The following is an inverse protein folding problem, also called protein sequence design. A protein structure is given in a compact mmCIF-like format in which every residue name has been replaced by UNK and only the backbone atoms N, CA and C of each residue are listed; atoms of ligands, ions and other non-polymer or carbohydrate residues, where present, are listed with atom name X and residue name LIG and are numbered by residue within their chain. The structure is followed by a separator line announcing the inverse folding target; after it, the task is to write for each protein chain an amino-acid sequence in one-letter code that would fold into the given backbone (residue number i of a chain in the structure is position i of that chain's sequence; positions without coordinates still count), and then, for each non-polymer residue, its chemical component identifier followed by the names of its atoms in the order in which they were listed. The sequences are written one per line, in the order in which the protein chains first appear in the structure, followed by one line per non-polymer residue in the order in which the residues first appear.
data_IF_098587912390
#
_entry.id   IF_098587912390
#
_cell.length_a   1.000
_cell.length_b   1.000
_cell.length_c   1.000
_cell.angle_alpha   90.00
_cell.angle_beta   90.00
_cell.angle_gamma   90.00
#
_symmetry.space_group_name_H-M   'P 1'
#
loop_
_entity.id
_entity.type
_entity.pdbx_description
1 polymer ?
#
# COMPACT_ATOMS: atom_id res chain seq x y z
N UNK A 1 36.46 -9.61 41.19
CA UNK A 1 36.58 -10.68 41.35
C UNK A 1 35.68 -11.53 42.63
N UNK A 2 34.32 -11.92 41.49
CA UNK A 2 33.43 -12.26 42.51
C UNK A 2 33.25 -13.85 42.17
N UNK A 3 33.24 -14.89 42.90
CA UNK A 3 33.13 -16.31 42.98
C UNK A 3 31.85 -16.60 42.97
N UNK A 4 31.51 -17.31 42.07
CA UNK A 4 30.18 -18.01 42.20
C UNK A 4 30.60 -20.06 42.48
N UNK A 5 30.14 -20.72 43.22
CA UNK A 5 30.60 -21.65 44.17
C UNK A 5 28.98 -22.40 43.01
N UNK A 6 29.15 -23.64 42.55
CA UNK A 6 28.23 -24.07 41.96
C UNK A 6 28.28 -25.78 42.45
N UNK A 7 27.61 -26.11 42.90
CA UNK A 7 27.62 -27.58 44.11
C UNK A 7 27.31 -28.58 42.59
N UNK A 8 27.66 -29.80 43.28
CA UNK A 8 27.73 -31.35 42.78
C UNK A 8 26.45 -31.48 42.76
N UNK A 9 25.90 -32.57 41.45
CA UNK A 9 24.72 -33.21 41.44
C UNK A 9 25.11 -34.63 41.20
N UNK A 10 24.86 -35.47 42.39
CA UNK A 10 25.15 -36.77 41.62
C UNK A 10 24.66 -37.77 40.43
N UNK A 11 24.98 -38.17 39.91
CA UNK A 11 24.78 -39.34 39.11
C UNK A 11 24.55 -40.83 39.89
N UNK A 12 22.91 -40.81 39.82
CA UNK A 12 21.81 -42.10 39.72
C UNK A 12 21.96 -43.02 38.49
N UNK A 13 21.91 -44.20 38.99
CA UNK A 13 22.28 -45.48 37.96
C UNK A 13 21.25 -45.01 36.54
N UNK A 14 21.36 -46.33 35.68
CA UNK A 14 20.59 -46.33 34.54
C UNK A 14 20.00 -47.61 34.65
N UNK A 15 18.43 -47.63 34.69
CA UNK A 15 16.97 -48.41 35.01
C UNK A 15 17.21 -48.77 32.97
N UNK A 16 17.28 -50.29 32.99
CA UNK A 16 17.45 -50.86 31.55
C UNK A 16 15.86 -50.89 31.57
N UNK A 17 15.49 -50.90 29.99
CA UNK A 17 14.46 -51.84 29.20
C UNK A 17 13.17 -51.65 29.45
N UNK A 18 12.50 -50.78 28.28
CA UNK A 18 10.87 -51.06 28.01
C UNK A 18 11.32 -50.66 26.67
N UNK A 19 10.91 -51.62 25.92
CA UNK A 19 11.00 -51.23 24.50
C UNK A 19 9.77 -51.08 24.32
N UNK A 20 9.67 -49.44 24.29
CA UNK A 20 8.26 -48.90 23.58
C UNK A 20 8.07 -48.50 22.25
N UNK A 21 7.49 -49.17 21.36
CA UNK A 21 6.89 -48.89 20.24
C UNK A 21 6.40 -47.44 19.89
N UNK A 22 7.31 -46.56 20.04
CA UNK A 22 7.56 -45.29 19.61
C UNK A 22 7.42 -44.45 18.24
N UNK A 23 6.60 -45.39 17.45
CA UNK A 23 6.30 -45.02 15.99
C UNK A 23 6.14 -43.18 16.02
N UNK A 24 6.69 -42.74 15.60
CA UNK A 24 7.74 -41.51 16.21
C UNK A 24 6.08 -40.83 15.77
N UNK A 25 6.30 -39.92 16.92
CA UNK A 25 4.82 -38.77 17.08
C UNK A 25 5.96 -37.35 16.02
N UNK A 26 5.49 -37.93 14.74
CA UNK A 26 6.46 -36.76 13.60
C UNK A 26 5.84 -35.48 14.03
N UNK A 27 6.65 -34.69 14.52
CA UNK A 27 6.81 -33.35 14.81
C UNK A 27 6.34 -32.30 13.99
N UNK A 28 4.63 -32.13 13.42
CA UNK A 28 4.51 -31.48 12.84
C UNK A 28 4.18 -29.95 13.16
N UNK A 29 5.32 -29.64 14.54
CA UNK A 29 5.38 -28.19 14.87
C UNK A 29 6.29 -27.34 14.01
N UNK A 30 6.93 -27.66 12.74
CA UNK A 30 7.82 -26.66 12.74
C UNK A 30 7.51 -25.78 11.59
N UNK A 31 5.91 -25.88 11.07
CA UNK A 31 4.90 -24.98 10.19
C UNK A 31 4.59 -24.25 11.12
N UNK A 32 3.82 -24.36 12.11
CA UNK A 32 3.36 -23.20 12.60
C UNK A 32 3.55 -21.66 13.14
N UNK A 33 4.73 -22.15 13.45
CA UNK A 33 6.04 -20.88 13.86
C UNK A 33 6.09 -19.93 12.43
N UNK A 34 6.42 -20.75 11.06
CA UNK A 34 6.27 -20.52 10.17
C UNK A 34 5.52 -19.16 9.40
N UNK A 35 4.13 -19.94 9.71
CA UNK A 35 2.78 -19.14 9.26
C UNK A 35 2.79 -18.38 9.59
N UNK A 36 2.44 -18.25 11.51
CA UNK A 36 2.01 -17.34 12.19
C UNK A 36 3.25 -16.28 11.70
N UNK A 37 4.44 -16.16 11.50
CA UNK A 37 5.47 -15.03 11.15
C UNK A 37 5.15 -14.50 9.28
N UNK A 38 4.88 -15.39 8.50
CA UNK A 38 4.67 -15.02 7.42
C UNK A 38 2.75 -14.00 7.20
N UNK A 39 2.06 -14.62 8.54
CA UNK A 39 0.93 -13.51 8.40
C UNK A 39 0.99 -12.30 9.44
N UNK A 40 1.71 -12.18 9.50
CA UNK A 40 2.33 -11.16 10.36
C UNK A 40 2.82 -9.74 9.70
N UNK A 41 4.53 -10.97 8.73
CA UNK A 41 4.97 -9.65 7.86
C UNK A 41 3.73 -9.15 6.81
N UNK A 42 2.94 -10.18 6.50
CA UNK A 42 2.19 -9.58 4.94
C UNK A 42 1.23 -9.14 5.61
N UNK A 43 0.48 -9.06 7.14
CA UNK A 43 -0.11 -7.23 8.00
C UNK A 43 0.97 -6.08 7.98
N UNK A 44 1.71 -6.47 8.03
CA UNK A 44 3.04 -5.48 8.18
C UNK A 44 3.08 -4.72 6.89
N UNK A 45 3.14 -5.46 5.69
CA UNK A 45 3.56 -5.08 4.39
C UNK A 45 2.07 -4.29 4.08
N UNK A 46 0.81 -4.73 4.49
CA UNK A 46 -0.19 -4.23 3.76
C UNK A 46 -0.44 -2.60 4.68
N UNK A 47 -0.02 -2.52 5.62
CA UNK A 47 -0.14 -1.74 6.65
C UNK A 47 0.74 -0.51 6.34
N UNK A 48 2.38 -0.98 5.59
CA UNK A 48 3.29 0.21 4.88
C UNK A 48 2.72 0.47 3.82
N UNK A 49 1.86 0.09 3.00
CA UNK A 49 1.95 0.51 1.72
C UNK A 49 0.38 1.15 1.79
N UNK A 50 -0.60 1.12 3.05
CA UNK A 50 -1.17 1.68 3.74
C UNK A 50 -0.80 3.32 3.71
N UNK A 51 0.26 3.15 4.54
CA UNK A 51 0.86 4.34 4.75
C UNK A 51 1.19 5.04 3.94
N UNK A 52 2.20 4.55 2.73
CA UNK A 52 2.55 5.32 1.61
C UNK A 52 1.65 6.11 0.91
N UNK A 53 0.46 5.14 0.60
CA UNK A 53 -0.66 5.57 0.24
C UNK A 53 -1.56 6.91 0.53
N UNK A 54 -0.99 7.07 1.92
CA UNK A 54 -1.59 8.41 2.52
C UNK A 54 -0.67 9.61 2.32
N UNK A 55 0.59 9.45 2.87
CA UNK A 55 1.13 9.92 2.70
C UNK A 55 1.97 10.70 1.16
N UNK A 56 1.18 9.61 0.33
CA UNK A 56 2.17 9.87 -1.54
C UNK A 56 3.25 9.92 -1.54
N UNK A 57 3.93 8.67 -0.54
CA UNK A 57 5.70 8.12 -0.94
C UNK A 57 5.32 7.40 -1.64
N UNK A 58 6.54 6.67 -2.42
CA UNK A 58 6.59 5.66 -2.92
C UNK A 58 7.85 4.60 -2.34
N UNK A 59 7.40 3.61 -1.82
CA UNK A 59 8.45 2.71 -1.05
C UNK A 59 9.57 2.29 -2.30
N UNK A 60 11.05 2.04 -1.38
CA UNK A 60 12.32 1.42 -2.29
C UNK A 60 11.86 0.71 -2.86
N UNK A 61 11.31 -0.54 -2.37
CA UNK A 61 10.53 -1.92 -3.23
C UNK A 61 9.70 -1.40 -4.39
N UNK A 62 8.83 -0.32 -4.49
CA UNK A 62 8.17 -0.37 -5.71
C UNK A 62 9.04 0.48 -6.85
N UNK A 63 10.17 1.33 -6.07
CA UNK A 63 10.51 2.23 -7.31
C UNK A 63 11.62 0.90 -8.06
N UNK A 64 11.86 0.43 -7.20
CA UNK A 64 13.18 -0.84 -7.68
C UNK A 64 12.00 -1.70 -8.59
N UNK A 65 11.00 -2.18 -8.77
CA UNK A 65 10.28 -2.85 -9.73
C UNK A 65 10.56 -1.95 -11.23
N UNK A 66 10.81 -0.94 -11.19
CA UNK A 66 10.84 0.13 -12.28
C UNK A 66 12.00 -0.18 -12.85
N UNK A 67 12.97 -0.60 -12.52
CA UNK A 67 14.16 -0.78 -13.18
C UNK A 67 14.80 0.53 -13.08
N UNK A 68 14.73 0.90 -12.40
CA UNK A 68 15.56 2.68 -12.76
C UNK A 68 14.46 3.78 -13.70
N UNK A 69 13.54 3.40 -14.10
CA UNK A 69 12.61 4.28 -14.07
C UNK A 69 12.22 4.72 -12.79
N UNK A 70 11.51 6.72 -13.08
CA UNK A 70 10.60 7.21 -11.78
C UNK A 70 9.55 7.22 -12.44
N UNK A 71 8.79 5.75 -11.57
CA UNK A 71 7.33 6.42 -12.06
C UNK A 71 6.64 7.86 -11.58
N UNK A 72 5.56 8.29 -12.08
CA UNK A 72 5.12 9.28 -11.44
C UNK A 72 4.27 8.63 -10.22
N UNK A 73 4.24 9.74 -9.07
CA UNK A 73 3.28 9.44 -8.16
C UNK A 73 1.99 8.84 -8.16
N UNK A 74 1.48 9.28 -9.13
CA UNK A 74 0.08 8.73 -9.42
C UNK A 74 0.14 7.29 -10.18
N UNK A 75 1.01 6.92 -10.80
CA UNK A 75 1.09 5.56 -11.23
C UNK A 75 1.87 4.54 -10.05
N UNK A 76 2.79 5.15 -9.28
CA UNK A 76 3.73 4.34 -8.29
C UNK A 76 2.34 3.89 -7.12
N UNK A 77 1.61 5.45 -6.34
CA UNK A 77 0.50 4.80 -5.75
C UNK A 77 -0.49 4.20 -6.36
N UNK A 78 -1.08 3.45 -7.32
CA UNK A 78 -1.91 2.36 -7.91
C UNK A 78 -1.13 1.39 -7.79
N UNK A 79 0.02 1.39 -8.41
CA UNK A 79 1.13 0.18 -7.45
C UNK A 79 0.97 -0.06 -6.21
N UNK A 80 0.78 0.89 -5.65
CA UNK A 80 1.19 0.83 -3.81
C UNK A 80 -0.35 -0.13 -3.88
N UNK A 81 -1.83 0.22 -3.80
CA UNK A 81 -2.91 -0.35 -4.02
C UNK A 81 -3.21 -0.98 -4.33
N UNK A 82 -2.45 -2.10 -5.70
CA UNK A 82 -2.38 -3.34 -6.00
C UNK A 82 -1.66 -4.50 -5.10
N UNK A 83 -0.54 -4.10 -4.49
CA UNK A 83 0.51 -4.48 -3.79
C UNK A 83 -0.15 -4.85 -2.36
N UNK A 84 -0.80 -3.45 -2.03
CA UNK A 84 -1.59 -3.15 -0.84
C UNK A 84 -2.34 -4.87 -0.80
N UNK A 85 -3.54 -4.68 -2.08
CA UNK A 85 -4.29 -5.54 -1.52
C UNK A 85 -3.87 -7.29 -1.79
N UNK A 86 -2.95 -7.89 -2.71
CA UNK A 86 -2.13 -8.93 -2.83
C UNK A 86 -1.58 -9.42 -1.36
N UNK A 87 -0.92 -8.47 -0.29
CA UNK A 87 -0.33 -8.79 1.22
C UNK A 87 -1.80 -9.34 1.91
N UNK A 88 -2.75 -8.70 1.79
CA UNK A 88 -4.20 -8.82 2.11
C UNK A 88 -4.69 -10.35 1.79
N UNK A 89 -4.68 -10.83 0.33
CA UNK A 89 -4.74 -12.14 0.05
C UNK A 89 -3.83 -12.93 0.89
N UNK A 90 -2.51 -12.78 0.55
CA UNK A 90 -1.77 -13.68 1.41
C UNK A 90 -1.87 -13.92 2.94
N UNK A 91 -2.42 -12.88 3.48
CA UNK A 91 -2.83 -13.02 5.07
C UNK A 91 -3.57 -13.85 5.11
N UNK A 92 -4.35 -13.52 4.46
CA UNK A 92 -5.85 -14.71 4.02
C UNK A 92 -5.96 -16.31 4.36
N UNK A 93 -5.03 -16.19 2.92
CA UNK A 93 -4.68 -17.76 2.35
C UNK A 93 -3.56 -18.46 3.37
N UNK A 94 -2.52 -17.99 4.10
CA UNK A 94 -1.88 -18.26 5.05
C UNK A 94 -2.53 -18.29 6.64
N UNK A 95 -3.78 -17.47 7.07
CA UNK A 95 -4.50 -18.19 8.23
C UNK A 95 -4.94 -19.10 7.70
N UNK A 96 -6.08 -19.42 6.76
CA UNK A 96 -6.25 -20.50 6.19
C UNK A 96 -5.73 -21.92 6.34
N UNK A 97 -4.23 -21.26 5.89
CA UNK A 97 -3.09 -22.83 6.21
C UNK A 97 -3.19 -22.91 7.15
N UNK A 98 -3.32 -22.30 8.57
CA UNK A 98 -2.95 -22.24 9.86
C UNK A 98 -4.56 -22.86 10.54
N UNK A 99 -5.21 -22.62 10.09
CA UNK A 99 -6.51 -22.77 10.37
C UNK A 99 -6.93 -24.69 9.84
N UNK A 100 -6.57 -24.86 8.82
CA UNK A 100 -6.59 -25.99 8.14
C UNK A 100 -5.58 -27.05 8.73
N UNK A 101 -4.27 -26.75 8.86
CA UNK A 101 -3.36 -27.08 10.37
C UNK A 101 -3.79 -27.75 11.86
N UNK A 102 -4.16 -26.87 12.49
CA UNK A 102 -4.82 -27.41 13.41
C UNK A 102 -6.04 -28.05 13.50
N UNK A 103 -6.83 -28.15 12.33
CA UNK A 103 -7.93 -29.03 12.35
C UNK A 103 -7.89 -30.26 11.92
N UNK A 104 -6.11 -30.67 11.31
CA UNK A 104 -5.63 -31.87 10.77
C UNK A 104 -4.94 -32.28 12.09
N UNK A 105 -5.18 -31.55 13.43
CA UNK A 105 -4.52 -32.20 14.71
C UNK A 105 -5.38 -32.95 15.85
N UNK A 106 -5.59 -33.75 15.88
CA UNK A 106 -6.17 -34.96 17.28
C UNK A 106 -6.59 -34.21 18.05
N UNK A 107 -6.59 -33.29 18.85
CA UNK A 107 -7.00 -32.02 19.82
C UNK A 107 -8.57 -31.87 20.29
N UNK A 108 -8.81 -32.01 21.14
CA UNK A 108 -10.16 -31.60 21.42
C UNK A 108 -10.76 -30.35 20.81
N UNK A 109 -11.77 -29.98 20.58
CA UNK A 109 -12.50 -28.81 20.11
C UNK A 109 -12.11 -27.70 21.09
N UNK A 110 -11.74 -27.17 22.15
CA UNK A 110 -11.65 -26.84 23.38
C UNK A 110 -10.30 -26.11 23.31
N UNK A 111 -9.57 -27.33 23.15
CA UNK A 111 -7.72 -27.04 23.23
C UNK A 111 -7.48 -26.57 21.58
N UNK A 112 -8.40 -26.84 20.48
CA UNK A 112 -8.04 -26.20 19.27
C UNK A 112 -8.81 -24.80 19.19
N UNK A 113 -10.01 -24.40 20.14
CA UNK A 113 -9.90 -23.08 20.26
C UNK A 113 -9.69 -22.28 21.15
N UNK A 114 -8.62 -22.41 22.07
CA UNK A 114 -7.56 -22.11 22.98
C UNK A 114 -6.21 -21.88 22.06
N UNK A 115 -6.02 -22.70 21.15
CA UNK A 115 -4.46 -22.68 20.07
C UNK A 115 -4.90 -21.72 19.39
N UNK A 116 -6.29 -21.63 18.63
CA UNK A 116 -6.49 -20.68 17.13
C UNK A 116 -6.10 -19.34 17.82
N UNK A 117 -6.71 -18.69 18.95
CA UNK A 117 -6.50 -17.81 20.26
C UNK A 117 -4.96 -17.01 20.49
N UNK A 118 -4.72 -17.89 21.35
CA UNK A 118 -3.17 -18.08 21.44
C UNK A 118 -2.15 -17.79 19.89
N UNK A 119 -2.41 -18.42 18.39
CA UNK A 119 -1.98 -18.03 17.33
C UNK A 119 -2.09 -16.46 16.72
N UNK A 120 -3.77 -16.15 17.05
CA UNK A 120 -4.22 -14.44 16.76
C UNK A 120 -3.38 -13.99 17.14
N UNK A 121 -3.38 -13.92 18.83
CA UNK A 121 -2.98 -12.65 19.88
C UNK A 121 -0.94 -12.68 19.54
N UNK A 122 -0.84 -13.84 18.81
CA UNK A 122 0.69 -13.93 18.85
C UNK A 122 1.20 -13.29 17.29
N UNK A 123 0.00 -13.69 16.40
CA UNK A 123 0.23 -12.42 15.14
C UNK A 123 0.50 -11.10 15.47
N UNK A 124 -0.59 -10.83 16.25
CA UNK A 124 -1.03 -9.72 16.30
C UNK A 124 0.09 -9.16 16.91
N UNK A 125 0.52 -9.41 17.87
CA UNK A 125 2.21 -8.57 18.70
C UNK A 125 3.38 -8.81 17.84
N UNK A 126 2.93 -9.55 17.14
CA UNK A 126 4.42 -9.81 16.29
C UNK A 126 4.05 -8.83 15.07
N UNK A 127 3.28 -8.88 14.35
CA UNK A 127 2.58 -7.95 13.96
C UNK A 127 3.00 -5.92 13.87
N UNK A 128 2.51 -5.70 14.82
CA UNK A 128 2.45 -5.08 15.84
C UNK A 128 4.47 -4.64 15.78
N UNK A 129 5.00 -5.31 16.63
CA UNK A 129 6.23 -5.18 17.00
C UNK A 129 7.17 -4.83 15.68
N UNK A 130 7.00 -5.44 14.16
CA UNK A 130 6.88 -5.11 13.14
C UNK A 130 6.69 -3.69 12.56
N UNK A 131 5.69 -3.56 12.82
CA UNK A 131 5.07 -2.45 12.23
C UNK A 131 5.50 -1.45 12.97
N UNK A 132 6.04 -1.47 13.73
CA UNK A 132 6.28 -0.39 15.02
C UNK A 132 7.90 0.42 14.57
N UNK A 133 8.33 -0.92 14.17
CA UNK A 133 10.02 -0.95 13.71
C UNK A 133 9.59 -0.26 12.27
N UNK A 134 9.73 -0.52 11.68
CA UNK A 134 8.87 0.11 9.97
C UNK A 134 8.68 1.51 10.33
N UNK A 135 7.67 1.58 10.67
CA UNK A 135 6.52 3.02 10.68
C UNK A 135 8.01 3.94 11.10
N UNK A 136 8.60 3.58 11.99
CA UNK A 136 9.86 4.62 12.41
C UNK A 136 10.66 4.85 11.77
N UNK A 137 11.30 4.08 10.83
CA UNK A 137 11.83 3.87 9.24
C UNK A 137 11.09 4.84 8.05
N UNK A 138 9.79 4.56 7.81
CA UNK A 138 9.08 5.17 7.29
C UNK A 138 8.70 6.43 7.16
N UNK A 139 8.72 7.31 8.56
CA UNK A 139 8.35 8.42 8.95
C UNK A 139 9.70 9.20 9.04
N UNK A 140 11.30 8.58 9.03
CA UNK A 140 12.11 9.08 9.10
C UNK A 140 12.26 9.55 7.43
N UNK A 141 12.04 8.91 6.38
CA UNK A 141 11.65 9.08 5.34
C UNK A 141 11.22 9.89 4.88
N UNK A 142 10.20 10.55 5.43
CA UNK A 142 9.26 11.51 5.04
C UNK A 142 10.08 13.00 4.69
N UNK A 143 10.26 13.09 3.00
CA UNK A 143 10.69 14.53 2.54
C UNK A 143 10.07 15.48 4.04
N UNK A 144 11.17 16.08 4.71
CA UNK A 144 10.77 17.37 4.89
C UNK A 144 10.55 18.49 4.11
N UNK A 145 9.04 18.87 4.41
CA UNK A 145 8.53 20.10 3.33
C UNK A 145 9.49 21.11 3.49
N UNK A 146 10.50 21.37 2.21
CA UNK A 146 11.14 22.72 2.47
C UNK A 146 10.31 23.89 3.18
N UNK A 147 10.40 24.57 4.31
CA UNK A 147 9.88 25.44 4.82
C UNK A 147 9.89 26.24 3.46
N UNK A 148 8.46 26.87 2.75
CA UNK A 148 8.82 27.95 1.76
C UNK A 148 8.92 29.07 2.45
N UNK A 149 10.06 29.60 2.93
CA UNK A 149 10.77 30.71 2.84
C UNK A 149 10.05 31.28 2.10
N UNK A 150 8.54 32.86 2.47
CA UNK A 150 8.66 33.16 1.02
C UNK A 150 9.16 34.04 0.33
N UNK A 151 10.30 33.64 -0.79
CA UNK A 151 10.32 34.21 -1.81
C UNK A 151 9.84 34.26 -2.81
N UNK A 152 9.33 34.71 -3.70
CA UNK A 152 8.13 35.19 -4.46
C UNK A 152 9.52 35.08 -5.90
N UNK A 153 9.33 33.88 -6.66
CA UNK A 153 9.85 33.39 -7.67
C UNK A 153 8.98 34.75 -8.49
N UNK A 154 9.81 35.86 -9.50
CA UNK A 154 9.79 36.29 -10.56
C UNK A 154 9.81 35.12 -11.89
N UNK A 155 9.09 36.05 -12.74
CA UNK A 155 7.63 34.92 -13.60
C UNK A 155 8.75 34.25 -15.05
N UNK A 156 9.81 33.71 -14.55
CA UNK A 156 10.73 32.96 -15.70
C UNK A 156 10.22 31.60 -15.29
N UNK A 157 10.57 31.37 -13.64
CA UNK A 157 10.26 30.01 -13.41
C UNK A 157 8.71 29.07 -13.37
N UNK A 158 7.96 29.71 -13.29
CA UNK A 158 6.17 29.99 -13.71
C UNK A 158 6.04 28.94 -15.03
N UNK A 159 6.74 29.76 -16.07
CA UNK A 159 6.57 29.39 -17.09
C UNK A 159 7.20 28.27 -17.70
N UNK A 160 8.74 27.71 -17.62
CA UNK A 160 9.53 26.68 -17.41
C UNK A 160 8.82 25.27 -16.89
N UNK A 161 7.99 25.70 -15.86
CA UNK A 161 7.37 24.54 -15.55
C UNK A 161 6.24 23.93 -15.61
N UNK A 162 5.04 25.04 -16.04
CA UNK A 162 3.90 24.65 -16.92
C UNK A 162 4.48 24.50 -17.80
N UNK A 163 5.28 24.39 -18.69
CA UNK A 163 5.94 23.90 -20.01
C UNK A 163 6.55 22.69 -19.68
N UNK A 164 7.41 22.30 -19.19
CA UNK A 164 7.62 20.68 -18.25
C UNK A 164 6.46 19.76 -17.89
N UNK A 165 4.85 20.83 -17.51
CA UNK A 165 4.05 19.70 -17.06
C UNK A 165 3.12 18.86 -18.77
N UNK A 166 4.01 19.89 -20.43
CA UNK A 166 3.06 19.25 -20.99
C UNK A 166 2.05 20.36 -21.63
N UNK A 167 2.32 20.07 -22.96
CA UNK A 167 0.77 21.59 -24.04
C UNK A 167 -0.42 21.30 -22.96
N UNK A 168 -0.47 20.10 -22.61
CA UNK A 168 -2.09 19.99 -21.87
C UNK A 168 -2.53 21.23 -20.32
N UNK A 169 -1.18 21.53 -19.96
CA UNK A 169 -1.98 22.02 -18.64
C UNK A 169 -1.38 24.18 -18.84
N UNK A 170 -1.17 24.17 -20.40
CA UNK A 170 -1.06 25.73 -20.55
C UNK A 170 -2.57 26.44 -20.51
N UNK A 171 -3.70 25.68 -20.78
CA UNK A 171 -4.91 25.97 -21.02
C UNK A 171 -5.63 26.32 -19.81
N UNK A 172 -5.89 27.65 -19.55
CA UNK A 172 -6.74 27.43 -18.10
C UNK A 172 -8.42 26.93 -18.20
N UNK A 173 -8.56 26.13 -17.68
CA UNK A 173 -10.00 25.48 -17.26
C UNK A 173 -11.18 25.70 -16.93
N UNK A 174 -10.79 27.46 -17.44
CA UNK A 174 -12.29 28.16 -16.90
C UNK A 174 -12.67 28.70 -18.64
N UNK A 175 -11.83 28.32 -19.34
CA UNK A 175 -12.25 29.24 -20.91
C UNK A 175 -13.58 28.42 -21.83
N UNK A 176 -14.07 29.23 -22.22
CA UNK A 176 -15.53 28.92 -22.86
C UNK A 176 -14.77 28.19 -24.11
N UNK A 177 -15.72 26.96 -24.85
CA UNK A 177 -16.04 26.63 -25.71
C UNK A 177 -15.20 27.52 -27.18
N UNK A 178 -15.95 29.00 -26.79
CA UNK A 178 -15.40 29.79 -28.16
C UNK A 178 -14.18 30.28 -27.93
N UNK A 179 -13.69 30.90 -26.68
CA UNK A 179 -12.41 30.75 -26.65
C UNK A 179 -11.55 30.21 -26.76
N UNK A 180 -11.86 29.00 -26.59
CA UNK A 180 -10.48 27.74 -27.11
C UNK A 180 -10.67 27.48 -28.39
N UNK A 181 -11.92 27.49 -28.95
CA UNK A 181 -11.62 27.67 -30.52
C UNK A 181 -10.97 28.74 -31.27
N UNK A 182 -11.30 29.92 -30.70
CA UNK A 182 -10.47 31.30 -31.16
C UNK A 182 -9.03 31.10 -30.90
N UNK A 183 -8.49 30.27 -30.17
CA UNK A 183 -7.03 29.72 -29.62
C UNK A 183 -6.60 28.94 -30.85
N UNK A 184 -7.47 27.58 -31.24
CA UNK A 184 -7.33 26.98 -32.12
C UNK A 184 -6.69 27.64 -33.19
N UNK A 185 -7.86 28.84 -33.48
CA UNK A 185 -7.99 29.32 -35.23
C UNK A 185 -6.23 30.27 -35.04
N UNK A 186 -5.93 30.85 -33.68
CA UNK A 186 -5.37 31.75 -33.97
C UNK A 186 -3.88 30.82 -34.32
N UNK A 187 -3.66 29.61 -33.19
CA UNK A 187 -2.35 29.32 -33.67
C UNK A 187 -2.04 28.83 -34.80
N UNK A 188 -3.72 28.16 -35.49
CA UNK A 188 -3.24 27.54 -37.00
C UNK A 188 -3.18 28.53 -37.89
N UNK A 189 -3.21 29.88 -37.83
CA UNK A 189 -3.23 31.08 -38.22
C UNK A 189 -1.65 31.62 -38.19
N UNK A 190 -0.66 30.81 -37.25
CA UNK A 190 0.72 31.02 -38.00
C UNK A 190 1.69 29.24 -38.49
N UNK A 191 0.58 28.48 -38.54
CA UNK A 191 0.74 27.15 -39.21
C UNK A 191 1.51 27.94 -40.75
N UNK A 192 1.75 26.78 -41.58
CA UNK A 192 2.38 27.18 -43.00
C UNK A 192 0.52 26.51 -43.61
N UNK A 193 0.25 27.29 -44.54
CA UNK A 193 -0.93 27.07 -45.35
C UNK A 193 -1.15 25.62 -45.62
N UNK A 194 -0.25 25.18 -45.43
CA UNK A 194 -0.71 23.12 -45.77
C UNK A 194 -0.92 22.62 -44.20
N UNK A 195 -0.99 23.02 -43.20
CA UNK A 195 -0.41 22.31 -41.97
C UNK A 195 -1.34 22.92 -41.14
N UNK A 196 -1.89 24.43 -41.66
CA UNK A 196 -3.44 25.28 -41.43
C UNK A 196 -4.35 24.55 -40.83
N UNK A 197 -5.05 23.89 -41.70
CA UNK A 197 -6.42 22.52 -41.66
C UNK A 197 -6.15 21.48 -40.58
N UNK A 198 -5.19 20.86 -40.42
CA UNK A 198 -4.52 20.05 -40.16
C UNK A 198 -4.34 20.53 -38.83
N UNK A 199 -4.14 21.56 -38.37
CA UNK A 199 -3.82 22.07 -36.98
C UNK A 199 -5.16 22.61 -36.55
N UNK A 200 -6.03 23.14 -37.28
CA UNK A 200 -7.43 23.16 -36.74
C UNK A 200 -8.16 21.73 -36.31
N UNK A 201 -7.88 20.61 -37.25
CA UNK A 201 -8.74 19.55 -37.27
C UNK A 201 -8.59 18.66 -35.97
N UNK A 202 -6.89 18.97 -35.72
CA UNK A 202 -6.39 18.18 -34.55
C UNK A 202 -6.90 18.93 -33.05
N UNK A 203 -6.76 20.38 -32.97
CA UNK A 203 -7.52 21.40 -31.96
C UNK A 203 -8.89 20.91 -31.66
N UNK A 204 -9.17 21.24 -32.71
CA UNK A 204 -11.30 20.70 -32.71
C UNK A 204 -11.34 19.52 -32.02
N UNK A 205 -10.78 18.15 -32.12
CA UNK A 205 -10.60 16.81 -31.68
C UNK A 205 -10.65 16.71 -30.73
N UNK A 206 -9.45 17.41 -30.01
CA UNK A 206 -8.78 17.51 -28.59
C UNK A 206 -10.34 18.22 -27.74
N UNK A 207 -10.35 19.26 -28.22
CA UNK A 207 -11.86 20.13 -27.58
C UNK A 207 -12.59 19.40 -27.40
N UNK A 208 -13.41 18.38 -28.35
CA UNK A 208 -14.41 16.94 -28.74
C UNK A 208 -13.91 16.34 -27.70
N UNK A 209 -12.68 15.75 -27.37
CA UNK A 209 -12.46 14.25 -26.37
C UNK A 209 -12.22 15.17 -24.89
N UNK A 210 -12.08 16.50 -24.47
CA UNK A 210 -11.67 17.29 -23.09
C UNK A 210 -13.31 17.53 -22.71
N UNK A 211 -14.10 18.37 -23.24
CA UNK A 211 -15.82 18.34 -23.09
C UNK A 211 -16.19 17.23 -22.68
N UNK A 212 -16.30 15.90 -23.64
CA UNK A 212 -16.21 14.48 -23.04
C UNK A 212 -16.21 14.05 -21.63
N UNK A 213 -14.74 14.65 -21.51
CA UNK A 213 -13.65 14.03 -20.16
C UNK A 213 -14.82 14.84 -19.09
N UNK A 214 -14.75 16.17 -19.04
CA UNK A 214 -15.68 17.28 -18.44
C UNK A 214 -17.03 17.14 -17.72
N UNK A 215 -17.72 16.44 -18.20
CA UNK A 215 -19.43 15.67 -18.39
C UNK A 215 -19.38 15.12 -17.33
N UNK A 216 -18.20 13.67 -17.33
CA UNK A 216 -18.33 12.76 -16.22
C UNK A 216 -17.83 13.27 -15.23
N UNK A 217 -17.16 14.08 -14.96
CA UNK A 217 -16.83 14.94 -13.53
C UNK A 217 -17.87 15.37 -12.98
N UNK A 218 -18.73 16.47 -13.76
CA UNK A 218 -19.75 17.29 -12.79
C UNK A 218 -20.92 16.86 -12.59
N UNK A 219 -21.01 14.92 -13.20
CA UNK A 219 -22.28 14.22 -12.46
C UNK A 219 -22.16 13.70 -11.43
N UNK A 220 -21.29 13.67 -11.13
CA UNK A 220 -20.93 13.29 -9.46
C UNK A 220 -20.97 13.32 -7.74
N UNK A 221 -21.40 14.89 -8.02
CA UNK A 221 -20.82 15.61 -6.54
C UNK A 221 -22.01 16.41 -5.86
N UNK A 222 -23.20 15.77 -5.79
CA UNK A 222 -24.13 16.43 -5.52
C UNK A 222 -24.87 15.39 -4.33
N UNK A 223 -24.72 13.98 -3.97
CA UNK A 223 -25.05 13.29 -3.36
C UNK A 223 -24.02 12.40 -2.56
N UNK A 224 -23.28 13.17 -1.68
CA UNK A 224 -22.21 12.22 -0.82
C UNK A 224 -22.00 13.31 0.61
N UNK A 225 -23.22 13.61 0.96
CA UNK A 225 -23.25 14.10 2.43
C UNK A 225 -23.72 13.75 3.41
N UNK A 226 -24.77 12.27 3.21
CA UNK A 226 -26.22 11.97 4.02
C UNK A 226 -25.66 10.63 4.82
N UNK A 227 -24.65 9.83 4.07
CA UNK A 227 -24.59 8.05 4.50
C UNK A 227 -23.26 8.27 5.46
N UNK A 228 -23.15 8.66 6.67
CA UNK A 228 -21.84 8.45 7.66
C UNK A 228 -22.62 8.79 8.89
N UNK A 229 -23.93 8.40 9.25
CA UNK A 229 -24.52 8.22 10.73
C UNK A 229 -24.63 7.08 11.30
N UNK A 230 -25.05 5.91 10.06
CA UNK A 230 -25.75 4.78 10.52
C UNK A 230 -24.76 3.26 11.17
N UNK A 231 -23.62 3.83 11.20
CA UNK A 231 -22.52 2.27 11.85
C UNK A 231 -21.77 2.27 13.07
N UNK A 232 -22.83 3.09 13.84
CA UNK A 232 -22.27 3.64 15.31
C UNK A 232 -22.88 2.45 16.63
N UNK A 233 -24.15 1.89 15.87
CA UNK A 233 -25.59 1.58 16.71
C UNK A 233 -24.95 -0.14 16.98
N UNK A 234 -23.90 -0.96 16.71
CA UNK A 234 -23.67 -2.11 16.66
C UNK A 234 -22.63 -3.06 17.59
N UNK A 235 -22.02 -1.98 18.84
CA UNK A 235 -21.18 -2.56 19.35
C UNK A 235 -21.69 -2.61 21.29
N UNK A 236 -22.62 -2.54 21.97
CA UNK A 236 -23.06 -2.99 22.84
C UNK A 236 -24.40 -3.99 22.99
N UNK A 237 -24.32 -5.33 22.86
CA UNK A 237 -25.33 -6.36 22.82
C UNK A 237 -24.25 -7.77 23.21
#
# INVERSE_FOLDING_TARGET
MKGTIYSNVALTRPHAGHSDATLGKREHSGLTPVLVTLIAVSICRARTFSFCIRTKQLPLDVKALFGGYHPSIGHGIRVCKILRSEWHRQERTYRDALHVQLQLTDLTPGVKKRRWREYCDRIEYTANRLWSRELASLRAQRPTKPRQSGVVHSCSDVVHNTLALGPKFVVDRGRSTPELLSKVRSVAGHASPEDSDRCISEGVNVLLRGTAAISRFSGGRALAEDECSYRNSRQNS
#
